data_IF_308501396570
#
_entry.id   IF_308501396570
#
_cell.length_a   1.000
_cell.length_b   1.000
_cell.length_c   1.000
_cell.angle_alpha   90.00
_cell.angle_beta   90.00
_cell.angle_gamma   90.00
#
_symmetry.space_group_name_H-M   'P 1'
#
loop_
_entity.id
_entity.type
_entity.pdbx_description
1 polymer ?
#
# COMPACT_ATOMS: atom_id res chain seq x y z
N UNK A 1 48.06 -15.32 -2.54
CA UNK A 1 46.75 -15.12 -2.58
C UNK A 1 45.87 -13.73 -3.08
N UNK A 2 45.08 -13.85 -3.85
CA UNK A 2 44.48 -13.06 -4.55
C UNK A 2 43.28 -13.07 -3.42
N UNK A 3 42.52 -11.86 -3.17
CA UNK A 3 41.43 -11.82 -2.61
C UNK A 3 40.43 -11.69 -3.59
N UNK A 4 39.44 -12.68 -3.22
CA UNK A 4 38.64 -12.45 -3.96
C UNK A 4 37.30 -11.22 -3.99
N UNK A 5 37.16 -10.09 -4.69
CA UNK A 5 36.49 -9.05 -4.66
C UNK A 5 34.92 -9.65 -4.24
N UNK A 6 34.50 -10.69 -5.00
CA UNK A 6 33.06 -11.27 -4.82
C UNK A 6 32.87 -12.30 -3.69
N UNK A 7 33.64 -12.66 -3.30
CA UNK A 7 33.89 -13.14 -1.62
C UNK A 7 33.49 -12.00 -0.55
N UNK A 8 34.44 -11.00 -0.52
CA UNK A 8 33.87 -9.93 0.32
C UNK A 8 32.62 -9.01 -0.04
N UNK A 9 31.87 -8.97 -1.45
CA UNK A 9 30.67 -8.78 -1.35
C UNK A 9 29.54 -9.26 -0.59
N UNK A 10 29.63 -10.58 -0.90
CA UNK A 10 28.65 -11.78 0.03
C UNK A 10 28.58 -11.78 1.38
N UNK A 11 29.62 -11.33 1.73
CA UNK A 11 30.37 -11.30 3.74
C UNK A 11 29.79 -9.99 4.11
N UNK A 12 29.94 -8.40 3.19
CA UNK A 12 29.16 -7.33 3.65
C UNK A 12 28.10 -7.43 3.65
N UNK A 13 27.21 -8.09 3.05
CA UNK A 13 25.33 -8.37 2.61
C UNK A 13 25.55 -9.44 3.76
N UNK A 14 25.73 -10.13 4.74
CA UNK A 14 25.78 -11.18 5.89
C UNK A 14 25.88 -10.17 6.83
N UNK A 15 26.29 -9.38 6.85
CA UNK A 15 27.15 -8.27 7.69
C UNK A 15 25.90 -6.91 7.89
N UNK A 16 25.44 -7.18 6.71
CA UNK A 16 24.21 -5.91 7.34
C UNK A 16 22.93 -6.12 8.09
N UNK A 17 22.95 -5.91 9.40
CA UNK A 17 21.62 -6.23 10.44
C UNK A 17 20.40 -5.83 9.11
N UNK A 18 19.70 -7.01 8.80
CA UNK A 18 18.41 -6.68 8.84
C UNK A 18 17.31 -5.92 9.30
N UNK A 19 16.87 -4.99 8.99
CA UNK A 19 16.30 -4.02 9.64
C UNK A 19 14.75 -4.46 10.48
N UNK A 20 14.33 -4.53 11.34
CA UNK A 20 13.38 -5.44 12.05
C UNK A 20 12.10 -5.19 10.56
N UNK A 21 12.14 -4.38 9.51
CA UNK A 21 11.25 -4.22 8.87
C UNK A 21 11.13 -5.24 8.10
N UNK A 22 12.06 -5.93 7.99
CA UNK A 22 12.32 -6.91 6.68
C UNK A 22 11.65 -8.23 6.35
N UNK A 23 10.52 -7.79 7.98
CA UNK A 23 9.53 -9.49 8.49
C UNK A 23 7.66 -8.36 8.52
N UNK A 24 7.21 -7.77 7.60
CA UNK A 24 6.27 -7.39 7.10
C UNK A 24 5.61 -8.81 7.11
N UNK A 25 6.06 -9.68 5.97
CA UNK A 25 4.98 -11.02 6.07
C UNK A 25 4.67 -11.54 7.18
N UNK A 26 5.37 -11.35 8.15
CA UNK A 26 4.92 -12.25 9.43
C UNK A 26 3.94 -11.60 10.44
N UNK A 27 4.28 -10.35 10.34
CA UNK A 27 3.24 -8.92 10.60
C UNK A 27 1.89 -9.39 9.45
N UNK A 28 1.73 -9.75 8.23
CA UNK A 28 0.71 -10.48 7.57
C UNK A 28 -0.28 -11.34 8.11
N UNK A 29 0.25 -12.22 8.67
CA UNK A 29 0.50 -13.59 9.74
C UNK A 29 -0.71 -13.08 10.65
N UNK A 30 -0.90 -12.15 11.30
CA UNK A 30 -1.39 -11.77 11.88
C UNK A 30 -2.91 -10.95 11.80
N UNK A 31 -3.03 -10.28 10.10
CA UNK A 31 -3.85 -10.33 9.09
C UNK A 31 -4.72 -10.80 8.14
N UNK A 32 -4.50 -12.01 9.04
CA UNK A 32 -4.70 -13.35 7.56
C UNK A 32 -5.88 -13.54 6.93
N UNK A 33 -6.92 -12.54 7.70
CA UNK A 33 -8.48 -12.96 6.71
C UNK A 33 -9.11 -11.43 6.16
N UNK A 34 -9.70 -12.07 4.99
CA UNK A 34 -10.48 -11.04 4.58
C UNK A 34 -11.64 -10.12 5.35
N UNK A 35 -11.52 -8.77 5.75
CA UNK A 35 -12.65 -8.07 5.95
C UNK A 35 -13.77 -8.31 5.18
N UNK A 36 -13.82 -8.83 4.41
CA UNK A 36 -15.14 -8.61 3.45
C UNK A 36 -15.77 -9.98 3.61
N UNK A 37 -15.27 -11.11 3.48
CA UNK A 37 -15.89 -12.78 3.23
C UNK A 37 -15.08 -13.65 4.52
N UNK A 38 -14.49 -13.13 5.30
CA UNK A 38 -13.43 -13.67 6.42
C UNK A 38 -12.53 -15.19 5.70
N UNK A 39 -12.05 -14.90 4.27
CA UNK A 39 -11.18 -16.09 3.96
C UNK A 39 -10.00 -15.48 3.85
N UNK A 40 -9.59 -17.01 4.63
CA UNK A 40 -7.83 -16.66 5.05
C UNK A 40 -7.04 -15.95 3.51
N UNK A 41 -6.34 -14.61 3.57
CA UNK A 41 -4.94 -14.42 2.81
C UNK A 41 -3.91 -15.47 2.92
N UNK A 42 -3.71 -15.90 1.66
CA UNK A 42 -2.53 -15.95 1.24
C UNK A 42 -1.03 -14.70 1.14
N UNK A 43 0.03 -14.61 2.46
CA UNK A 43 0.56 -13.37 2.50
C UNK A 43 1.80 -13.42 1.51
N UNK A 44 1.61 -14.43 0.54
CA UNK A 44 2.57 -14.50 -0.16
C UNK A 44 2.42 -14.08 -1.61
N UNK A 45 1.17 -13.61 -1.58
CA UNK A 45 0.21 -12.82 -2.80
C UNK A 45 0.33 -11.44 -2.40
N UNK A 46 0.45 -10.99 -1.36
CA UNK A 46 0.55 -9.30 -0.71
C UNK A 46 1.53 -8.83 -1.62
N UNK A 47 1.46 -7.66 -2.19
CA UNK A 47 2.22 -6.72 -2.76
C UNK A 47 2.32 -5.51 -1.87
N UNK A 48 4.02 -5.64 -1.74
CA UNK A 48 4.37 -3.81 -1.06
C UNK A 48 4.49 -2.94 -2.45
N UNK A 49 4.00 -1.60 -2.27
CA UNK A 49 3.53 -0.43 -3.35
C UNK A 49 4.28 0.41 -2.80
N UNK A 50 4.52 0.71 -1.60
CA UNK A 50 5.09 2.08 -1.04
C UNK A 50 5.86 1.77 0.51
N UNK A 51 7.28 1.92 0.87
CA UNK A 51 7.85 1.55 2.20
C UNK A 51 8.55 2.45 2.67
N UNK A 52 9.25 3.20 3.65
CA UNK A 52 9.69 4.00 4.53
C UNK A 52 10.85 3.37 5.80
N UNK A 53 11.47 3.96 6.62
CA UNK A 53 11.97 3.22 7.77
C UNK A 53 10.82 2.55 8.60
N UNK A 54 9.55 2.92 8.68
CA UNK A 54 8.88 2.97 10.00
C UNK A 54 7.77 2.00 9.59
N UNK A 55 7.43 1.90 8.19
CA UNK A 55 6.36 1.48 7.45
C UNK A 55 6.24 0.53 6.51
N UNK A 56 5.32 -0.55 6.07
CA UNK A 56 5.43 -1.11 4.88
C UNK A 56 4.02 -0.97 4.27
N UNK A 57 3.45 -0.24 3.06
CA UNK A 57 2.03 -0.40 2.50
C UNK A 57 2.08 -1.47 1.62
N UNK A 58 0.84 -2.42 1.95
CA UNK A 58 0.77 -3.44 1.33
C UNK A 58 -0.31 -3.22 0.46
N UNK A 59 -0.70 -3.88 -0.88
CA UNK A 59 -1.72 -4.25 -1.25
C UNK A 59 -2.60 -5.84 -1.47
N UNK A 60 -3.33 -6.28 -1.10
CA UNK A 60 -3.63 -7.75 -0.86
C UNK A 60 -4.92 -7.73 -2.00
N UNK A 61 -5.37 -9.15 -2.75
CA UNK A 61 -6.32 -9.30 -2.90
C UNK A 61 -6.70 -10.22 -2.77
N UNK A 62 -8.25 -10.07 -2.48
CA UNK A 62 -8.91 -11.59 -1.66
C UNK A 62 -9.31 -12.65 -3.11
N UNK A 63 -8.51 -13.52 -3.14
CA UNK A 63 -8.91 -14.99 -4.62
C UNK A 63 -10.58 -15.03 -4.52
N UNK A 64 -11.39 -15.16 -2.65
CA UNK A 64 -12.58 -15.64 -3.22
C UNK A 64 -13.57 -14.88 -3.69
N UNK A 65 -13.36 -13.46 -2.57
CA UNK A 65 -14.72 -12.34 -3.04
C UNK A 65 -14.06 -11.68 -4.23
N UNK A 66 -12.66 -11.29 -4.81
CA UNK A 66 -11.87 -10.48 -4.94
C UNK A 66 -12.27 -8.80 -5.00
N UNK A 67 -11.74 -8.90 -3.68
CA UNK A 67 -12.00 -7.01 -3.09
C UNK A 67 -11.23 -7.16 -2.44
N UNK A 68 -10.74 -5.90 -3.03
CA UNK A 68 -8.90 -5.40 -2.54
C UNK A 68 -9.02 -4.68 -1.20
N UNK A 69 -7.47 -5.00 -0.64
CA UNK A 69 -7.11 -4.42 0.63
C UNK A 69 -5.83 -3.79 0.87
N UNK A 70 -5.78 -2.91 1.62
CA UNK A 70 -4.10 -2.06 1.37
C UNK A 70 -4.24 -1.96 3.10
N UNK A 71 -3.30 -2.90 3.42
CA UNK A 71 -2.53 -2.70 5.00
C UNK A 71 -1.07 -1.77 4.79
N UNK A 72 -1.24 -0.77 5.92
CA UNK A 72 -0.17 -0.27 6.67
C UNK A 72 -0.01 -0.92 7.74
N UNK A 73 1.73 -1.45 7.51
CA UNK A 73 2.31 -2.61 8.59
C UNK A 73 3.35 -1.74 8.98
N UNK A 74 3.10 -0.90 10.76
CA UNK A 74 4.13 -0.31 11.36
C UNK A 74 5.10 -0.99 12.19
N UNK A 75 6.02 -1.20 11.77
CA UNK A 75 6.92 -1.66 13.31
C UNK A 75 7.56 -0.59 14.18
N UNK A 76 7.11 -0.65 15.74
CA UNK A 76 7.35 -0.26 16.75
C UNK A 76 8.14 -0.62 17.77
N UNK A 77 9.81 -0.10 18.42
CA UNK A 77 10.35 -0.91 18.91
C UNK A 77 10.18 -2.27 19.62
N UNK A 78 9.07 -2.60 20.07
CA UNK A 78 8.21 -3.55 20.68
C UNK A 78 7.44 -4.20 20.25
N UNK A 79 6.72 -3.97 19.35
CA UNK A 79 5.28 -3.99 19.02
C UNK A 79 5.23 -3.47 17.35
N UNK A 80 4.43 -4.68 16.61
CA UNK A 80 3.55 -4.33 15.74
C UNK A 80 1.87 -3.30 15.47
N UNK A 81 1.80 -2.63 14.78
CA UNK A 81 0.84 -2.21 14.60
C UNK A 81 0.42 -2.09 13.46
N UNK A 82 -1.01 -1.78 12.73
CA UNK A 82 -1.19 -1.87 11.62
C UNK A 82 -2.62 -1.20 11.36
N UNK A 83 -2.78 -0.79 10.23
CA UNK A 83 -4.17 0.06 10.10
C UNK A 83 -4.34 -0.52 8.88
N UNK A 84 -5.88 -1.17 8.22
CA UNK A 84 -5.89 -1.20 6.89
C UNK A 84 -7.35 -0.46 6.57
N UNK A 85 -7.63 -0.71 5.12
CA UNK A 85 -8.40 -0.31 4.38
C UNK A 85 -9.61 -0.65 3.31
N UNK A 86 -10.53 -1.15 3.39
CA UNK A 86 -11.23 -1.80 1.39
C UNK A 86 -11.08 -0.91 1.01
N UNK A 87 -10.45 -1.15 -0.39
CA UNK A 87 -10.99 -0.46 -1.56
C UNK A 87 -11.11 -0.89 -2.79
N UNK A 88 -11.50 -0.19 -3.40
CA UNK A 88 -11.94 -0.69 -4.88
C UNK A 88 -10.48 -0.62 -5.23
N UNK A 89 -9.74 -0.47 -5.46
CA UNK A 89 -8.16 -0.12 -6.16
C UNK A 89 -7.85 -1.21 -6.53
N UNK A 90 -7.27 -1.73 -7.58
CA UNK A 90 -6.36 -2.99 -7.64
C UNK A 90 -4.86 -2.34 -7.56
N UNK A 91 -3.96 -3.10 -8.18
CA UNK A 91 -2.54 -3.23 -7.29
C UNK A 91 -2.11 -1.94 -8.72
N UNK A 92 -2.09 -1.98 -10.06
CA UNK A 92 -1.96 -0.91 -10.93
C UNK A 92 -2.21 0.25 -10.67
N UNK A 93 -3.38 0.57 -9.95
CA UNK A 93 -4.44 1.93 -9.61
C UNK A 93 -3.16 2.35 -8.43
N UNK A 94 -3.19 1.55 -7.50
CA UNK A 94 -2.92 2.09 -5.90
C UNK A 94 -1.18 2.34 -6.60
N UNK A 95 -0.49 1.62 -7.34
CA UNK A 95 0.61 1.63 -7.80
C UNK A 95 0.98 3.47 -8.61
N UNK A 96 -0.14 3.41 -9.30
CA UNK A 96 -0.01 5.05 -10.10
C UNK A 96 -0.35 5.85 -8.83
N UNK A 97 -1.32 5.78 -8.36
CA UNK A 97 -2.17 6.83 -7.19
C UNK A 97 -1.17 7.16 -6.17
N UNK A 98 -0.57 6.40 -5.45
CA UNK A 98 0.81 6.31 -4.70
C UNK A 98 1.91 7.58 -4.86
N UNK A 99 1.66 7.57 -6.46
CA UNK A 99 2.47 8.54 -6.52
C UNK A 99 2.15 9.94 -6.69
N UNK A 100 1.01 9.97 -6.84
CA UNK A 100 0.15 11.39 -7.05
C UNK A 100 0.69 12.73 -5.30
N UNK A 101 0.73 13.48 -5.64
CA UNK A 101 0.14 14.50 -4.34
C UNK A 101 -0.77 13.86 -3.71
N UNK A 102 -0.68 14.02 -1.66
CA UNK A 102 -1.80 14.56 -1.44
C UNK A 102 -3.08 15.03 -1.71
N UNK A 103 -4.35 14.80 -1.65
CA UNK A 103 -4.93 15.82 -1.78
C UNK A 103 -4.87 16.98 -0.81
N UNK A 104 -4.83 17.82 -0.99
CA UNK A 104 -5.09 19.19 -0.08
C UNK A 104 -6.13 19.57 0.57
N UNK A 105 -6.35 20.44 1.55
CA UNK A 105 -7.26 21.20 2.23
C UNK A 105 -7.81 21.96 1.37
N UNK A 106 -7.50 22.62 0.17
CA UNK A 106 -7.99 23.52 -0.43
C UNK A 106 -8.53 22.64 -2.06
N UNK A 107 -7.88 21.88 -2.20
CA UNK A 107 -8.51 21.11 -3.42
C UNK A 107 -9.76 20.52 -2.84
N UNK A 108 -10.13 19.74 -1.44
CA UNK A 108 -11.05 19.09 -0.94
C UNK A 108 -12.26 20.06 -1.14
N UNK A 109 -11.74 21.13 -0.39
CA UNK A 109 -12.88 22.59 -0.13
C UNK A 109 -13.40 23.41 -1.78
N UNK A 110 -12.41 23.33 -2.40
CA UNK A 110 -12.64 23.32 -4.00
C UNK A 110 -14.03 22.37 -4.75
N UNK A 111 -13.71 21.52 -4.29
CA UNK A 111 -13.88 20.29 -5.06
C UNK A 111 -15.38 19.65 -4.31
N UNK A 112 -15.85 20.30 -3.23
CA UNK A 112 -16.94 19.87 -2.59
C UNK A 112 -17.64 21.24 -3.32
N UNK A 113 -17.18 22.50 -3.17
CA UNK A 113 -17.59 23.74 -3.77
C UNK A 113 -18.27 23.67 -5.01
N UNK A 114 -17.46 22.65 -5.93
CA UNK A 114 -17.56 22.35 -7.53
C UNK A 114 -18.86 21.33 -7.16
N UNK A 115 -18.79 20.54 -6.62
CA UNK A 115 -19.71 19.24 -6.68
C UNK A 115 -21.42 19.89 -6.10
N UNK A 116 -21.32 21.10 -5.73
CA UNK A 116 -22.69 21.62 -5.40
C UNK A 116 -23.24 22.51 -6.27
N UNK A 117 -22.41 22.20 -6.93
CA UNK A 117 -22.86 23.85 -8.64
C UNK A 117 -23.78 22.81 -9.39
N UNK A 118 -25.11 23.03 -9.86
CA UNK A 118 -25.46 22.20 -10.97
C UNK A 118 -24.77 21.85 -12.13
N UNK A 119 -24.18 22.76 -12.68
CA UNK A 119 -23.45 22.45 -13.68
C UNK A 119 -22.33 21.53 -13.94
N UNK A 120 -21.64 21.07 -12.54
CA UNK A 120 -20.78 19.91 -11.89
C UNK A 120 -21.40 18.55 -12.84
N UNK A 121 -22.55 18.16 -12.26
CA UNK A 121 -23.38 17.39 -12.79
C UNK A 121 -23.47 16.98 -14.34
N UNK A 122 -23.60 17.89 -14.89
CA UNK A 122 -23.30 18.66 -16.39
C UNK A 122 -22.09 18.00 -16.97
N UNK A 123 -21.40 18.52 -15.92
CA UNK A 123 -19.49 18.47 -16.86
C UNK A 123 -19.28 17.15 -16.32
N UNK A 124 -19.68 16.12 -15.89
CA UNK A 124 -19.14 15.06 -15.74
C UNK A 124 -20.30 13.85 -16.73
N UNK A 125 -21.28 14.59 -16.75
CA UNK A 125 -21.90 13.52 -17.88
C UNK A 125 -21.99 13.68 -19.16
N UNK A 126 -21.94 15.16 -19.85
CA UNK A 126 -21.40 15.29 -20.88
C UNK A 126 -19.86 16.34 -21.57
N UNK A 127 -18.81 15.82 -21.01
CA UNK A 127 -17.35 16.42 -21.15
C UNK A 127 -17.00 16.74 -22.16
N UNK A 128 -16.90 17.99 -22.45
CA UNK A 128 -16.32 18.85 -23.43
C UNK A 128 -17.49 19.33 -24.53
N UNK A 129 -18.77 19.55 -23.44
CA UNK A 129 -20.06 20.38 -24.96
C UNK A 129 -19.79 21.28 -24.45
N UNK A 130 -19.70 22.37 -24.92
CA UNK A 130 -19.42 23.80 -24.80
C UNK A 130 -20.48 24.45 -24.04
#
# INVERSE_FOLDING_TARGET
MRRDPALAGQILAMLTPKTPLDNWQEALKLINRCPICSESYTPEKAKVFAKNETAHLVHITCEKCQSYFVAMILMMGQGLSSVGMVTDLNYEDIRRLNKLPAISTDEAIESYSAIQEERFLHSLIFPGSP
#
